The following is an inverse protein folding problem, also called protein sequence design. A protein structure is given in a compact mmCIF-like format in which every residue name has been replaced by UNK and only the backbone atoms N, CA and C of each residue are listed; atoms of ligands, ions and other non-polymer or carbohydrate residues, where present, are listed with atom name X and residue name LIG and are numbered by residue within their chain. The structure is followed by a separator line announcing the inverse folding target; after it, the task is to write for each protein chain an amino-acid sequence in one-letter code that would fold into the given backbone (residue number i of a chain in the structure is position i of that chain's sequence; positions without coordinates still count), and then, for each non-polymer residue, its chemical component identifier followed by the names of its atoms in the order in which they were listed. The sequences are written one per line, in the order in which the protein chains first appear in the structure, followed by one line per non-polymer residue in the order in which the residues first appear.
data_IF_292416575228
#
_entry.id   IF_292416575228
#
_cell.length_a   1.000
_cell.length_b   1.000
_cell.length_c   1.000
_cell.angle_alpha   90.00
_cell.angle_beta   90.00
_cell.angle_gamma   90.00
#
_symmetry.space_group_name_H-M   'P 1'
#
loop_
_entity.id
_entity.type
_entity.pdbx_description
1 polymer ?
#
# COMPACT_ATOMS: atom_id res chain seq x y z
N UNK A 1 -2.08 -8.22 -4.89
CA UNK A 1 -3.55 -7.69 -5.59
C UNK A 1 -3.25 -6.32 -5.71
N UNK A 2 -3.52 -5.76 -6.53
CA UNK A 2 -3.50 -4.25 -7.07
C UNK A 2 -4.32 -3.43 -5.94
N UNK A 3 -3.65 -2.45 -6.25
CA UNK A 3 -4.36 -0.83 -5.51
C UNK A 3 -3.74 0.32 -5.65
N UNK A 4 -4.36 1.22 -5.55
CA UNK A 4 -4.27 2.66 -6.12
C UNK A 4 -3.65 3.63 -4.56
N UNK A 5 -2.63 4.50 -5.07
CA UNK A 5 -1.70 5.34 -3.82
C UNK A 5 -2.70 5.90 -3.12
N UNK A 6 -3.46 6.22 -2.39
CA UNK A 6 -3.97 7.11 -1.57
C UNK A 6 -3.94 8.80 -0.75
N UNK A 7 -2.37 7.59 -0.27
CA UNK A 7 -1.58 9.04 0.27
C UNK A 7 -0.45 8.50 1.03
N UNK A 8 0.77 9.03 1.51
CA UNK A 8 2.03 8.49 2.53
C UNK A 8 1.94 9.00 3.64
N UNK A 9 3.38 8.40 4.50
CA UNK A 9 3.37 8.53 5.56
C UNK A 9 4.67 8.23 5.83
N UNK A 10 5.26 8.07 6.87
CA UNK A 10 6.98 7.93 7.39
C UNK A 10 7.37 6.95 7.10
N UNK A 11 6.97 5.59 6.90
CA UNK A 11 7.59 4.14 6.57
C UNK A 11 6.73 4.13 5.23
N UNK A 12 5.81 4.59 4.46
CA UNK A 12 4.89 3.94 3.04
C UNK A 12 4.11 4.83 2.67
N UNK A 13 3.03 3.85 2.21
CA UNK A 13 2.13 4.84 1.69
C UNK A 13 0.66 4.00 2.32
N UNK A 14 -0.50 4.78 1.86
CA UNK A 14 -1.83 4.55 2.33
C UNK A 14 -2.63 3.74 0.61
N UNK A 15 -2.92 2.54 0.19
CA UNK A 15 -3.01 2.04 -0.75
C UNK A 15 -4.66 2.03 -0.59
N UNK A 16 -5.76 1.98 -1.20
CA UNK A 16 -7.21 1.79 -1.44
C UNK A 16 -7.29 0.55 -2.12
N UNK A 17 -7.73 -0.71 -1.99
CA UNK A 17 -8.32 -1.54 -2.55
C UNK A 17 -9.31 -1.65 -3.22
N UNK A 18 -9.61 -2.80 -3.72
CA UNK A 18 -11.03 -2.38 -5.17
C UNK A 18 -12.15 -2.27 -4.49
N UNK A 19 -12.02 -3.33 -3.39
CA UNK A 19 -13.03 -3.14 -2.50
C UNK A 19 -13.45 -1.87 -1.31
N UNK A 20 -12.70 -0.65 -1.49
CA UNK A 20 -12.77 0.06 -0.15
C UNK A 20 -11.97 0.15 0.75
N UNK A 21 -11.43 -1.21 1.21
CA UNK A 21 -10.60 -1.28 1.85
C UNK A 21 -8.84 -0.87 1.81
N UNK A 22 -8.52 0.11 3.48
CA UNK A 22 -7.36 0.90 2.84
C UNK A 22 -6.52 0.26 3.81
N UNK A 23 -4.83 -0.55 2.78
CA UNK A 23 -3.73 -1.32 2.87
C UNK A 23 -2.92 -0.14 3.47
N UNK A 24 -2.23 -0.55 4.62
CA UNK A 24 -1.06 0.21 5.08
C UNK A 24 0.38 -0.37 4.17
N UNK A 25 0.98 0.13 3.61
CA UNK A 25 1.89 -0.94 2.95
C UNK A 25 3.50 0.33 3.32
N UNK A 26 4.31 -0.95 3.60
CA UNK A 26 5.78 -0.49 3.63
C UNK A 26 6.44 -0.50 2.21
N UNK A 27 7.70 0.33 2.22
CA UNK A 27 8.23 -0.20 0.94
C UNK A 27 9.23 -0.95 1.53
N UNK A 28 9.62 -2.28 0.34
CA UNK A 28 10.55 -2.80 0.46
C UNK A 28 12.15 -2.27 0.06
N UNK A 29 12.92 -3.02 0.66
CA UNK A 29 14.38 -2.32 0.33
C UNK A 29 15.15 -1.84 -0.44
N UNK A 30 14.19 -2.00 -1.75
CA UNK A 30 14.38 -2.13 -3.47
C UNK A 30 13.77 -0.51 -3.60
N UNK A 31 12.65 0.11 -3.05
CA UNK A 31 12.18 1.36 -3.08
C UNK A 31 12.03 2.32 -2.08
N UNK A 32 12.60 3.67 -2.95
CA UNK A 32 12.14 4.78 -2.01
C UNK A 32 10.91 5.09 -2.37
N UNK A 33 10.88 6.76 -1.49
CA UNK A 33 9.47 7.01 -1.21
C UNK A 33 9.42 8.03 -2.58
N UNK A 34 10.28 8.22 -3.32
CA UNK A 34 10.81 9.19 -4.57
C UNK A 34 9.86 8.25 -5.40
N UNK A 35 9.83 6.60 -5.71
CA UNK A 35 9.30 5.73 -6.77
C UNK A 35 8.14 5.56 -6.72
N UNK A 36 7.41 6.48 -5.54
CA UNK A 36 5.47 6.38 -5.92
C UNK A 36 5.30 7.88 -5.65
N UNK A 37 3.93 7.80 -6.38
CA UNK A 37 3.49 8.87 -5.90
C UNK A 37 1.88 8.77 -6.09
N UNK A 38 0.58 9.38 -5.09
CA UNK A 38 -0.26 9.50 -5.10
C UNK A 38 -1.17 9.27 -6.16
N UNK A 39 -2.24 8.18 -6.47
CA UNK A 39 -2.84 8.13 -7.93
C UNK A 39 -1.92 7.01 -8.40
N UNK A 40 -0.98 6.53 -8.41
CA UNK A 40 -0.22 5.77 -8.65
C UNK A 40 -1.13 4.40 -8.49
N UNK A 41 -0.89 3.46 -9.02
CA UNK A 41 -1.18 1.55 -8.74
C UNK A 41 0.13 1.02 -8.88
N UNK A 42 -0.35 -0.25 -7.64
CA UNK A 42 0.85 -0.98 -7.39
C UNK A 42 0.42 -1.99 -7.30
N UNK A 43 1.20 -2.90 -7.06
CA UNK A 43 0.64 -4.79 -6.62
C UNK A 43 1.41 -4.83 -5.44
N UNK A 44 0.41 -4.74 -4.43
CA UNK A 44 0.83 -5.27 -2.91
C UNK A 44 0.56 -6.61 -2.25
N UNK A 45 1.42 -7.25 -1.42
CA UNK A 45 0.95 -8.35 -1.09
C UNK A 45 0.15 -7.85 1.11
N UNK A 46 -0.74 -8.64 0.78
CA UNK A 46 -1.52 -8.26 2.47
C UNK A 46 -0.98 -9.47 3.22
N UNK A 47 0.08 -8.67 4.40
CA UNK A 47 0.90 -9.58 5.26
C UNK A 47 -0.10 -9.74 6.71
N UNK A 48 -0.88 -8.32 6.92
CA UNK A 48 -2.03 -8.92 7.79
C UNK A 48 -3.50 -7.85 7.50
N UNK A 49 -4.09 -8.91 8.43
CA UNK A 49 -5.60 -8.15 7.95
C UNK A 49 -5.97 -8.08 9.79
N UNK A 50 -6.34 -6.60 10.14
CA UNK A 50 -7.09 -6.37 11.31
C UNK A 50 -8.35 -5.78 11.02
N UNK A 51 -9.33 -6.87 11.13
CA UNK A 51 -10.72 -6.62 10.90
C UNK A 51 -11.36 -5.58 11.52
N UNK A 52 -10.92 -5.62 12.87
CA UNK A 52 -12.18 -4.72 13.83
C UNK A 52 -11.49 -3.45 13.49
N UNK A 53 -10.33 -2.68 12.85
CA UNK A 53 -9.94 -1.90 12.54
C UNK A 53 -10.40 -1.27 11.01
N UNK A 54 -10.91 -2.07 9.97
CA UNK A 54 -10.75 -2.78 8.83
C UNK A 54 -9.99 -1.97 8.15
N UNK A 55 -9.03 -2.16 8.58
CA UNK A 55 -7.25 -2.35 8.06
C UNK A 55 -6.32 -3.29 7.76
N UNK A 56 -5.57 -3.14 6.41
CA UNK A 56 -5.07 -3.97 6.07
C UNK A 56 -3.16 -3.60 6.50
N UNK A 57 -2.17 -4.59 6.75
CA UNK A 57 -0.77 -3.96 6.48
C UNK A 57 -0.32 -4.85 5.51
N UNK A 58 0.67 -4.53 4.34
CA UNK A 58 1.05 -5.18 3.58
C UNK A 58 1.97 -4.80 2.78
N UNK A 59 2.95 -5.10 1.74
CA UNK A 59 3.96 -4.81 1.33
C UNK A 59 3.78 -4.56 0.21
N UNK A 60 4.61 -3.33 -0.50
CA UNK A 60 4.54 -3.47 -1.92
C UNK A 60 5.63 -4.11 -2.55
N UNK A 61 5.06 -4.84 -4.03
CA UNK A 61 5.85 -5.67 -4.41
C UNK A 61 6.44 -5.11 -6.03
N UNK A 62 5.63 -3.97 -6.48
CA UNK A 62 6.09 -3.40 -7.61
C UNK A 62 5.25 -2.20 -8.05
N UNK A 63 5.91 -1.13 -8.59
CA UNK A 63 4.54 -0.51 -9.00
C UNK A 63 3.91 -1.38 -10.70
N UNK A 64 2.58 -0.72 -10.61
CA UNK A 64 2.02 -1.30 -12.09
C UNK A 64 2.66 -0.66 -13.10
#
# INVERSE_FOLDING_TARGET
RYATIAGKYGGGVFCNLPDGTVCMCNYSYQHEDSDFLVGDTVILVVQRHEREKRQMYGKILSKW
#
